data_IF_447922437868
#
_entry.id   IF_447922437868
#
_cell.length_a   1.000
_cell.length_b   1.000
_cell.length_c   1.000
_cell.angle_alpha   90.00
_cell.angle_beta   90.00
_cell.angle_gamma   90.00
#
_symmetry.space_group_name_H-M   'P 1'
#
loop_
_entity.id
_entity.type
_entity.pdbx_description
1 polymer ?
#
# COMPACT_ATOMS: atom_id res chain seq x y z
N UNK A 1 -45.22 -5.34 65.35
CA UNK A 1 -44.12 -4.06 65.23
C UNK A 1 -43.00 -5.32 63.44
N UNK A 2 -43.98 -5.29 62.54
CA UNK A 2 -42.56 -5.73 61.57
C UNK A 2 -42.49 -4.26 60.85
N UNK A 3 -40.90 -4.09 60.84
CA UNK A 3 -39.99 -3.52 59.78
C UNK A 3 -39.73 -4.42 58.75
N UNK A 4 -40.46 -3.35 57.53
CA UNK A 4 -39.79 -3.90 56.34
C UNK A 4 -38.89 -3.10 55.98
N UNK A 5 -37.77 -3.79 55.31
CA UNK A 5 -36.40 -3.44 55.06
C UNK A 5 -36.83 -3.49 53.43
N UNK A 6 -36.80 -2.10 52.78
CA UNK A 6 -36.56 -2.45 51.10
C UNK A 6 -35.46 -2.24 50.87
N UNK A 7 -35.01 -2.36 49.93
CA UNK A 7 -33.70 -2.72 49.04
C UNK A 7 -33.64 -2.10 48.18
N UNK A 8 -33.44 -0.77 47.53
CA UNK A 8 -33.29 -0.28 46.65
C UNK A 8 -31.84 -0.90 45.59
N UNK A 9 -32.32 -1.48 44.33
CA UNK A 9 -30.92 -1.72 43.55
C UNK A 9 -30.92 -0.46 42.17
N UNK A 10 -29.96 0.28 42.74
CA UNK A 10 -29.19 0.98 42.12
C UNK A 10 -28.95 0.12 40.82
N UNK A 11 -29.43 0.75 39.31
CA UNK A 11 -28.71 -0.13 37.91
C UNK A 11 -28.10 1.14 37.80
N UNK A 12 -26.44 0.72 37.68
CA UNK A 12 -25.39 1.29 36.91
C UNK A 12 -25.97 1.18 35.70
N UNK A 13 -25.93 2.24 34.67
CA UNK A 13 -25.62 2.00 33.51
C UNK A 13 -24.60 2.70 33.12
N UNK A 14 -23.72 1.67 32.82
CA UNK A 14 -22.64 1.72 31.84
C UNK A 14 -22.75 2.01 30.47
N UNK A 15 -22.75 3.18 30.49
CA UNK A 15 -22.75 3.45 28.98
C UNK A 15 -21.02 3.58 28.47
N UNK A 16 -20.85 2.53 27.74
CA UNK A 16 -19.53 2.05 27.07
C UNK A 16 -19.82 3.11 25.79
N UNK A 17 -18.85 4.24 26.40
CA UNK A 17 -18.21 4.93 25.09
C UNK A 17 -17.55 4.06 24.10
N UNK A 18 -18.46 3.70 23.10
CA UNK A 18 -17.35 3.26 21.96
C UNK A 18 -16.41 4.33 21.52
N UNK A 19 -15.05 4.36 21.35
CA UNK A 19 -13.96 4.90 20.62
C UNK A 19 -14.84 5.62 19.14
N UNK A 20 -15.37 7.09 19.30
CA UNK A 20 -15.34 7.84 18.37
C UNK A 20 -14.61 7.13 16.88
N UNK A 21 -14.99 6.48 15.92
CA UNK A 21 -14.08 5.82 15.19
C UNK A 21 -13.57 7.22 14.37
N UNK A 22 -12.37 7.29 14.16
CA UNK A 22 -12.45 8.73 13.55
C UNK A 22 -12.28 8.74 11.98
N UNK A 23 -13.21 9.23 11.24
CA UNK A 23 -13.61 9.19 9.80
C UNK A 23 -13.24 10.64 9.35
N UNK A 24 -12.59 10.66 8.27
CA UNK A 24 -12.32 12.04 7.89
C UNK A 24 -13.30 12.43 6.48
N UNK A 25 -13.75 13.77 7.15
CA UNK A 25 -14.98 14.45 6.64
C UNK A 25 -15.12 14.39 5.14
N UNK A 26 -13.61 14.73 4.16
CA UNK A 26 -13.08 14.59 2.79
C UNK A 26 -12.99 13.00 2.46
N UNK A 27 -14.22 13.05 1.37
CA UNK A 27 -14.12 11.87 0.30
C UNK A 27 -13.29 11.76 -0.61
N UNK A 28 -12.60 10.58 -1.13
CA UNK A 28 -11.30 10.81 -2.15
C UNK A 28 -12.33 11.44 -3.50
N UNK A 29 -11.52 12.21 -3.91
CA UNK A 29 -12.11 12.24 -5.09
C UNK A 29 -11.96 10.81 -6.30
N UNK A 30 -13.25 10.52 -7.21
CA UNK A 30 -12.77 10.37 -8.24
C UNK A 30 -14.14 10.13 -9.15
N UNK A 31 -13.99 9.49 -10.73
CA UNK A 31 -14.98 9.20 -11.46
C UNK A 31 -14.65 7.88 -11.97
N UNK A 32 -16.11 7.19 -11.13
CA UNK A 32 -16.18 5.73 -11.74
C UNK A 32 -16.54 5.37 -13.44
N UNK A 33 -15.75 4.60 -14.15
CA UNK A 33 -15.70 4.57 -15.50
C UNK A 33 -16.85 4.18 -16.00
N UNK A 34 -17.68 3.49 -15.10
CA UNK A 34 -18.93 2.97 -15.59
C UNK A 34 -19.33 2.05 -16.79
N UNK A 35 -18.33 1.10 -16.61
CA UNK A 35 -18.14 -0.04 -17.45
C UNK A 35 -17.55 -0.82 -16.89
N UNK A 36 -17.87 -2.61 -17.53
CA UNK A 36 -17.13 -3.80 -17.16
C UNK A 36 -15.70 -4.32 -18.02
N UNK A 37 -14.85 -3.09 -18.23
CA UNK A 37 -13.65 -3.27 -18.62
C UNK A 37 -12.91 -3.62 -17.88
N UNK A 38 -12.42 -3.18 -16.30
CA UNK A 38 -12.14 -3.72 -15.47
C UNK A 38 -12.27 -3.55 -14.33
N UNK A 39 -12.05 -4.43 -13.32
CA UNK A 39 -13.02 -4.54 -12.36
C UNK A 39 -14.00 -5.40 -11.98
N UNK A 40 -13.55 -6.08 -10.77
CA UNK A 40 -14.54 -7.55 -10.53
C UNK A 40 -13.73 -8.80 -10.40
N UNK A 41 -13.82 -9.85 -10.27
CA UNK A 41 -13.52 -11.34 -9.79
C UNK A 41 -12.38 -11.66 -10.47
N UNK A 42 -10.59 -11.80 -10.18
CA UNK A 42 -10.05 -12.06 -10.74
C UNK A 42 -9.66 -13.31 -10.28
N UNK A 43 -10.35 -14.03 -9.67
CA UNK A 43 -10.67 -15.61 -9.23
C UNK A 43 -10.42 -16.21 -10.58
N UNK A 44 -11.11 -15.80 -11.63
CA UNK A 44 -10.78 -17.05 -12.76
C UNK A 44 -9.02 -16.80 -13.65
N UNK A 45 -8.76 -15.74 -12.73
CA UNK A 45 -7.31 -15.69 -13.57
C UNK A 45 -6.32 -16.54 -12.41
N UNK A 46 -7.01 -17.10 -11.35
CA UNK A 46 -6.28 -17.77 -10.29
C UNK A 46 -5.93 -17.23 -8.76
N UNK A 47 -6.06 -15.94 -8.78
CA UNK A 47 -5.40 -15.18 -7.61
C UNK A 47 -6.78 -14.96 -7.14
N UNK A 48 -6.43 -15.50 -5.76
CA UNK A 48 -8.17 -15.18 -4.68
C UNK A 48 -7.87 -14.10 -3.60
N UNK A 49 -6.80 -14.24 -2.89
CA UNK A 49 -6.50 -13.27 -2.26
C UNK A 49 -5.89 -11.88 -2.36
N UNK A 50 -5.95 -11.12 -3.19
CA UNK A 50 -4.79 -10.33 -3.60
C UNK A 50 -4.55 -9.49 -2.91
N UNK A 51 -3.33 -9.55 -2.29
CA UNK A 51 -2.72 -8.47 -0.76
C UNK A 51 -2.00 -7.00 -1.52
N UNK A 52 -1.73 -7.51 -2.87
CA UNK A 52 -0.97 -6.28 -3.59
C UNK A 52 -1.16 -6.03 -4.74
N UNK A 53 -0.64 -4.30 -5.32
CA UNK A 53 -0.76 -4.89 -6.48
C UNK A 53 0.39 -3.33 -6.77
N UNK A 54 1.04 -3.71 -8.26
CA UNK A 54 1.51 -2.16 -8.61
C UNK A 54 1.30 -1.90 -9.92
N UNK A 55 1.55 -0.55 -10.61
CA UNK A 55 1.54 -0.67 -12.23
C UNK A 55 3.23 -0.66 -12.27
N UNK A 56 3.38 -1.10 -13.79
CA UNK A 56 4.87 -1.03 -13.78
C UNK A 56 5.03 -0.41 -15.55
N UNK A 57 5.56 0.70 -15.12
CA UNK A 57 5.66 1.96 -16.24
C UNK A 57 5.82 1.69 -17.52
N UNK A 58 7.23 0.77 -17.38
CA UNK A 58 8.08 0.55 -18.81
C UNK A 58 7.21 -0.73 -19.48
N UNK A 59 6.73 -1.54 -18.96
CA UNK A 59 5.57 -3.16 -19.21
C UNK A 59 4.23 -1.96 -19.69
N UNK A 60 4.04 -1.29 -19.41
CA UNK A 60 2.70 -0.84 -18.88
C UNK A 60 1.37 -1.38 -18.85
N UNK A 61 2.08 -2.45 -17.57
CA UNK A 61 0.89 -3.73 -17.19
C UNK A 61 1.13 -3.01 -15.21
N UNK A 62 -0.22 -4.58 -14.87
CA UNK A 62 -0.34 -4.52 -13.78
C UNK A 62 0.64 -5.52 -13.07
N UNK A 63 1.00 -5.93 -11.91
CA UNK A 63 1.83 -6.85 -11.12
C UNK A 63 1.01 -6.79 -9.83
N UNK A 64 -0.01 -8.05 -9.75
CA UNK A 64 -0.81 -8.40 -8.53
C UNK A 64 0.08 -9.52 -7.73
N UNK A 65 -0.03 -9.57 -7.05
CA UNK A 65 0.84 -10.68 -5.61
C UNK A 65 -1.05 -11.08 -4.73
N UNK A 66 -0.70 -12.62 -3.93
CA UNK A 66 -1.31 -12.68 -3.48
C UNK A 66 -1.11 -13.29 -2.13
N UNK A 67 -1.46 -13.70 -0.81
CA UNK A 67 -0.62 -14.04 0.69
C UNK A 67 -0.64 -15.62 0.37
N UNK A 68 -1.57 -16.79 -0.71
CA UNK A 68 -1.44 -17.96 -1.35
C UNK A 68 -0.58 -18.34 -2.16
N UNK A 69 0.44 -16.83 -2.41
CA UNK A 69 1.37 -17.21 -3.08
C UNK A 69 1.75 -17.25 -4.50
N UNK A 70 0.89 -16.42 -4.97
CA UNK A 70 1.11 -15.91 -6.55
C UNK A 70 1.11 -14.85 -6.86
N UNK A 71 1.98 -14.89 -8.23
CA UNK A 71 2.35 -13.60 -8.74
C UNK A 71 1.82 -13.49 -10.04
N UNK A 72 0.97 -12.70 -10.70
CA UNK A 72 0.10 -12.28 -11.86
C UNK A 72 0.25 -10.72 -12.53
N UNK A 73 0.81 -11.23 -13.69
CA UNK A 73 0.73 -9.89 -14.76
C UNK A 73 -0.55 -9.75 -15.70
N UNK A 74 -0.79 -8.52 -15.50
CA UNK A 74 -2.15 -8.59 -16.43
C UNK A 74 -2.40 -7.28 -16.78
N UNK A 75 -2.51 -7.01 -18.18
CA UNK A 75 -3.24 -5.22 -18.59
C UNK A 75 -4.13 -4.57 -18.25
N UNK A 76 -3.62 -3.56 -18.51
CA UNK A 76 -4.55 -2.22 -17.38
C UNK A 76 -6.15 -2.48 -18.22
N UNK A 77 -7.05 -3.74 -19.03
CA UNK A 77 -7.71 -3.50 -19.33
C UNK A 77 -8.24 -4.88 -18.49
N UNK A 78 -7.38 -5.22 -17.31
CA UNK A 78 -7.77 -7.00 -16.80
C UNK A 78 -7.55 -8.38 -17.61
N UNK A 79 -6.85 -8.23 -18.53
CA UNK A 79 -6.39 -9.50 -19.71
C UNK A 79 -4.77 -9.87 -18.80
N UNK A 80 -5.22 -11.35 -18.56
CA UNK A 80 -4.09 -12.08 -18.38
C UNK A 80 -2.93 -11.93 -18.77
N UNK A 81 -1.82 -11.77 -18.39
CA UNK A 81 -0.32 -11.82 -19.51
C UNK A 81 0.31 -13.58 -19.01
N UNK A 82 0.58 -13.58 -17.58
CA UNK A 82 1.26 -14.42 -17.20
C UNK A 82 0.75 -14.84 -15.38
N UNK A 83 0.68 -15.98 -14.63
CA UNK A 83 0.71 -15.73 -13.44
C UNK A 83 1.94 -17.18 -13.35
N UNK A 84 2.14 -17.01 -12.02
CA UNK A 84 3.18 -17.98 -11.39
C UNK A 84 2.90 -18.23 -10.04
N UNK A 85 3.16 -18.96 -9.28
CA UNK A 85 3.47 -19.54 -8.44
C UNK A 85 5.17 -18.72 -7.44
N UNK A 86 5.35 -18.06 -6.33
CA UNK A 86 6.34 -17.48 -5.89
C UNK A 86 5.47 -18.36 -4.08
N UNK A 87 6.36 -19.03 -3.55
CA UNK A 87 6.25 -19.23 -2.22
C UNK A 87 6.70 -18.27 -0.90
N UNK A 88 5.57 -18.23 -0.14
CA UNK A 88 5.00 -17.30 0.79
C UNK A 88 4.42 -16.46 0.79
N UNK A 89 3.84 -15.95 1.59
CA UNK A 89 2.76 -15.22 1.95
C UNK A 89 2.90 -13.57 1.51
N UNK A 90 2.65 -13.15 0.35
CA UNK A 90 3.15 -12.23 -0.30
C UNK A 90 2.05 -11.24 -0.33
N UNK A 91 2.62 -10.05 0.05
CA UNK A 91 1.74 -8.53 0.50
C UNK A 91 1.80 -7.84 -0.34
N UNK A 92 2.90 -6.94 0.13
CA UNK A 92 2.91 -5.70 -1.03
C UNK A 92 4.09 -6.24 -1.99
N UNK A 93 4.02 -5.04 -3.26
CA UNK A 93 4.61 -5.49 -4.42
C UNK A 93 4.80 -4.20 -5.13
N UNK A 94 5.97 -3.86 -5.35
CA UNK A 94 6.56 -2.06 -6.41
C UNK A 94 7.42 -2.85 -7.24
N UNK A 95 7.92 -1.30 -7.90
CA UNK A 95 9.03 -1.73 -8.79
C UNK A 95 9.75 -0.41 -9.46
N UNK A 96 11.02 -1.24 -9.31
CA UNK A 96 12.16 0.31 -9.33
C UNK A 96 11.66 0.65 -10.92
N UNK A 97 11.66 1.45 -11.36
CA UNK A 97 10.76 2.42 -12.70
C UNK A 97 12.06 2.74 -13.24
N UNK A 98 13.33 2.25 -12.88
CA UNK A 98 14.88 2.47 -14.29
C UNK A 98 15.21 1.03 -14.35
N UNK A 99 14.89 -0.12 -13.56
CA UNK A 99 15.35 -1.16 -13.80
C UNK A 99 14.33 -1.99 -14.69
N UNK A 100 13.23 -1.96 -14.00
CA UNK A 100 11.74 -2.96 -14.16
C UNK A 100 11.81 -3.97 -13.37
N UNK A 101 12.65 -4.01 -12.23
CA UNK A 101 13.02 -5.13 -11.07
C UNK A 101 11.89 -5.00 -10.31
N UNK A 102 10.66 -5.52 -10.07
CA UNK A 102 9.86 -5.58 -8.95
C UNK A 102 10.52 -6.21 -7.59
N UNK A 103 9.68 -5.73 -6.14
CA UNK A 103 9.82 -5.78 -5.05
C UNK A 103 9.10 -6.01 -4.35
N UNK A 104 8.60 -7.50 -3.95
CA UNK A 104 7.58 -8.41 -3.49
C UNK A 104 8.05 -8.67 -1.69
N UNK A 105 6.98 -7.93 -1.01
CA UNK A 105 7.04 -8.27 0.81
C UNK A 105 6.98 -9.42 0.90
N UNK A 106 7.41 -10.01 1.95
CA UNK A 106 6.86 -11.41 2.57
C UNK A 106 6.62 -11.10 3.57
N UNK A 107 5.48 -11.47 3.99
CA UNK A 107 4.70 -11.45 5.53
C UNK A 107 5.78 -12.97 6.79
N UNK A 108 5.45 -12.46 7.87
CA UNK A 108 6.08 -13.17 8.64
C UNK A 108 7.40 -13.64 8.50
N UNK A 109 8.21 -14.32 7.59
CA UNK A 109 9.63 -13.69 7.10
C UNK A 109 10.49 -12.19 7.18
N UNK A 110 9.68 -11.45 7.16
CA UNK A 110 9.68 -9.87 6.60
C UNK A 110 11.34 -10.09 5.73
N UNK A 111 10.72 -10.88 4.87
CA UNK A 111 11.53 -10.60 3.75
C UNK A 111 11.04 -10.27 2.10
N UNK A 112 11.94 -9.09 1.40
CA UNK A 112 11.64 -8.57 0.34
C UNK A 112 12.59 -9.39 -0.84
N UNK A 113 11.68 -9.67 -1.06
CA UNK A 113 12.26 -10.17 -2.99
C UNK A 113 12.49 -9.38 -3.73
N UNK A 114 13.26 -9.38 -5.04
CA UNK A 114 13.95 -8.93 -6.24
C UNK A 114 13.36 -9.92 -7.20
N UNK A 115 12.26 -9.68 -7.95
CA UNK A 115 12.03 -10.51 -9.04
C UNK A 115 11.96 -9.75 -10.12
N UNK A 116 12.33 -10.51 -11.32
CA UNK A 116 12.85 -10.14 -12.43
C UNK A 116 11.23 -10.86 -13.45
N UNK A 117 10.28 -9.70 -13.96
CA UNK A 117 9.20 -10.17 -14.38
C UNK A 117 9.48 -11.01 -16.42
N UNK A 118 11.19 -10.58 -16.51
CA UNK A 118 11.42 -10.69 -17.77
C UNK A 118 11.63 -12.55 -18.06
N UNK A 119 12.53 -12.66 -16.81
CA UNK A 119 12.77 -14.02 -16.81
C UNK A 119 12.07 -14.72 -15.85
N UNK A 120 11.08 -14.32 -14.91
CA UNK A 120 10.26 -14.58 -14.18
C UNK A 120 10.78 -15.38 -13.34
N UNK A 121 11.78 -15.17 -12.53
CA UNK A 121 12.54 -15.77 -11.47
C UNK A 121 12.90 -14.87 -10.68
N UNK A 122 12.96 -15.02 -9.27
CA UNK A 122 13.72 -14.25 -8.02
C UNK A 122 15.45 -13.84 -7.97
N UNK A 123 15.26 -13.07 -8.36
CA UNK A 123 17.27 -12.93 -8.69
C UNK A 123 17.66 -12.62 -6.75
N UNK A 124 17.34 -11.65 -5.66
CA UNK A 124 17.74 -11.72 -4.58
C UNK A 124 16.86 -11.43 -3.62
N UNK A 125 17.08 -12.41 -2.31
CA UNK A 125 16.48 -12.19 -1.06
C UNK A 125 17.28 -11.22 -0.12
N UNK A 126 16.19 -10.37 0.06
CA UNK A 126 16.21 -8.98 1.08
C UNK A 126 16.04 -9.65 2.51
N UNK A 127 17.10 -10.12 3.65
CA UNK A 127 15.84 -9.92 4.61
C UNK A 127 15.73 -8.79 5.84
N UNK A 128 14.85 -8.34 6.19
CA UNK A 128 14.58 -7.00 6.81
C UNK A 128 15.03 -7.44 8.76
N UNK A 129 16.62 -6.71 8.72
CA UNK A 129 16.73 -6.65 10.43
C UNK A 129 15.61 -5.94 11.07
N UNK A 130 14.74 -6.62 12.13
CA UNK A 130 13.85 -6.38 12.81
C UNK A 130 14.37 -5.01 13.91
N UNK A 131 15.53 -4.85 14.37
CA UNK A 131 16.26 -3.67 14.92
C UNK A 131 16.06 -2.39 14.30
N UNK A 132 15.66 -1.23 15.16
CA UNK A 132 16.02 0.06 15.40
C UNK A 132 16.10 0.64 16.34
N UNK A 133 17.13 1.49 16.41
CA UNK A 133 17.70 2.40 17.61
C UNK A 133 18.48 1.34 18.77
N UNK A 134 17.93 1.36 19.75
CA UNK A 134 18.34 0.34 20.70
C UNK A 134 17.33 -0.49 21.23
N UNK A 135 16.77 -0.56 20.44
CA UNK A 135 15.33 -2.02 20.11
C UNK A 135 16.36 -3.39 19.14
N UNK A 136 16.40 -4.57 19.55
CA UNK A 136 16.78 -5.48 18.79
C UNK A 136 15.59 -6.08 18.08
N UNK A 137 14.32 -6.07 18.79
CA UNK A 137 13.37 -6.89 18.18
C UNK A 137 12.19 -5.72 17.74
N UNK A 138 12.71 -4.42 17.20
CA UNK A 138 11.29 -3.35 16.93
C UNK A 138 10.12 -4.13 16.28
N UNK A 139 10.17 -4.41 15.00
CA UNK A 139 9.62 -5.67 14.44
C UNK A 139 9.31 -6.65 15.21
N UNK A 140 8.13 -6.97 15.88
CA UNK A 140 7.75 -8.06 17.25
C UNK A 140 7.31 -9.75 16.42
N UNK A 141 8.02 -10.33 16.29
CA UNK A 141 7.19 -12.12 16.01
C UNK A 141 6.42 -12.11 16.56
N UNK A 142 5.34 -12.01 16.18
CA UNK A 142 3.94 -13.05 16.68
C UNK A 142 3.72 -14.59 16.48
N UNK A 143 3.29 -14.95 17.44
CA UNK A 143 3.81 -16.72 17.58
C UNK A 143 2.81 -17.44 16.42
N UNK A 144 2.11 -16.75 15.53
CA UNK A 144 1.10 -17.26 14.35
C UNK A 144 0.95 -16.89 13.19
N UNK A 145 2.14 -16.05 12.81
CA UNK A 145 2.46 -15.51 11.79
C UNK A 145 1.75 -14.88 10.63
N UNK A 146 0.74 -14.40 11.23
CA UNK A 146 -0.44 -13.55 10.74
C UNK A 146 0.05 -11.92 10.58
N UNK A 147 1.18 -11.66 11.28
CA UNK A 147 1.59 -9.74 11.01
C UNK A 147 2.66 -9.58 10.95
N UNK A 148 2.76 -8.63 9.85
CA UNK A 148 4.29 -8.53 9.87
C UNK A 148 4.03 -7.09 8.55
N UNK A 149 5.26 -7.27 7.74
CA UNK A 149 5.37 -6.07 6.77
C UNK A 149 3.94 -6.77 5.58
N UNK A 150 2.97 -5.58 5.62
CA UNK A 150 2.08 -5.66 4.36
C UNK A 150 2.59 -5.23 2.64
N UNK A 151 2.61 -3.41 3.26
CA UNK A 151 2.65 -2.81 2.20
C UNK A 151 4.57 -2.68 1.97
N UNK A 152 4.77 -2.33 0.62
CA UNK A 152 5.98 -2.14 -0.31
C UNK A 152 6.21 -0.82 -0.52
N UNK A 153 6.91 0.41 -0.63
CA UNK A 153 6.77 1.22 -2.33
C UNK A 153 8.38 1.47 -2.59
N UNK A 154 8.62 1.45 -3.69
CA UNK A 154 10.22 1.94 -3.92
C UNK A 154 10.06 3.45 -4.30
N UNK A 155 10.53 4.28 -3.65
CA UNK A 155 10.53 5.99 -4.08
C UNK A 155 12.01 5.71 -4.23
N UNK A 156 12.32 6.64 -5.94
CA UNK A 156 13.13 6.63 -6.73
C UNK A 156 13.72 7.94 -6.38
N UNK A 157 15.44 8.22 -6.10
CA UNK A 157 16.22 8.78 -5.33
C UNK A 157 17.48 8.81 -6.75
N UNK A 158 17.81 9.57 -7.79
CA UNK A 158 19.10 9.81 -8.54
C UNK A 158 20.42 10.07 -7.54
N UNK A 159 20.14 10.67 -6.20
CA UNK A 159 20.98 11.05 -5.38
C UNK A 159 21.16 10.29 -4.08
N UNK A 160 20.40 8.94 -4.20
CA UNK A 160 20.32 7.78 -3.28
C UNK A 160 21.58 7.10 -4.08
N UNK A 161 22.52 6.50 -2.75
CA UNK A 161 23.83 5.26 -3.13
C UNK A 161 23.01 4.27 -3.85
N UNK A 162 21.98 3.80 -3.28
CA UNK A 162 21.43 2.54 -3.96
C UNK A 162 19.79 3.13 -4.92
N UNK A 163 19.58 3.99 -5.17
CA UNK A 163 19.15 4.57 -6.66
C UNK A 163 17.91 5.20 -5.88
N UNK A 164 17.30 5.05 -4.75
CA UNK A 164 16.25 4.98 -3.97
C UNK A 164 16.24 4.85 -2.60
N UNK A 165 15.01 4.87 -2.20
CA UNK A 165 14.91 4.15 -0.45
C UNK A 165 13.15 2.99 -1.01
N UNK A 166 13.18 2.49 0.20
CA UNK A 166 11.80 1.57 -0.05
C UNK A 166 11.35 2.24 1.77
N UNK A 167 10.14 2.48 1.16
CA UNK A 167 9.16 2.55 2.37
C UNK A 167 7.43 1.63 2.67
N UNK A 168 7.89 1.36 3.87
CA UNK A 168 7.57 -0.80 4.52
C UNK A 168 6.57 -0.10 5.31
N UNK A 169 5.56 -0.63 5.22
CA UNK A 169 4.44 -1.01 5.95
C UNK A 169 4.24 -2.11 7.05
N UNK A 170 4.06 -1.53 8.16
CA UNK A 170 4.23 -2.82 9.32
C UNK A 170 2.73 -3.07 9.82
N UNK A 171 1.82 -3.99 9.95
CA UNK A 171 0.75 -4.01 10.35
C UNK A 171 0.44 -4.01 12.29
N UNK A 172 1.15 -4.64 12.43
CA UNK A 172 1.31 -5.01 13.52
C UNK A 172 2.38 -5.01 14.48
N UNK A 173 2.29 -4.19 16.00
CA UNK A 173 3.32 -4.46 16.88
C UNK A 173 4.59 -3.94 16.70
N UNK A 174 4.92 -2.96 16.21
CA UNK A 174 4.15 -1.77 16.15
C UNK A 174 3.78 -1.64 15.16
N UNK A 175 2.46 -1.09 14.55
CA UNK A 175 1.76 -0.56 13.14
C UNK A 175 2.63 0.86 12.65
N UNK A 176 3.54 0.75 11.90
CA UNK A 176 4.15 1.56 11.28
C UNK A 176 4.63 2.03 10.34
N UNK A 177 5.09 2.93 9.69
CA UNK A 177 5.56 3.23 8.60
C UNK A 177 7.00 3.38 8.70
N UNK A 178 7.73 2.65 8.06
CA UNK A 178 9.29 2.45 7.60
C UNK A 178 10.04 2.67 6.38
N UNK A 179 11.10 3.87 6.73
CA UNK A 179 11.77 3.75 5.44
C UNK A 179 13.08 2.71 5.67
N UNK A 180 13.15 1.75 4.99
CA UNK A 180 14.28 0.42 4.54
C UNK A 180 15.59 0.78 3.56
N UNK A 181 16.68 0.74 4.15
CA UNK A 181 17.44 0.36 2.96
C UNK A 181 18.00 -0.76 2.67
N UNK A 182 17.54 -1.17 1.53
CA UNK A 182 17.22 -1.91 1.03
C UNK A 182 18.84 -1.92 -0.47
N UNK A 183 20.38 -2.92 0.04
CA UNK A 183 21.59 -2.70 -0.43
C UNK A 183 21.51 -2.92 -2.22
N UNK A 184 21.00 -2.47 -3.07
CA UNK A 184 20.77 -2.65 -4.15
C UNK A 184 21.76 -2.94 -4.92
N UNK A 185 22.99 -1.54 -4.58
CA UNK A 185 24.13 -1.47 -5.83
C UNK A 185 25.30 -2.07 -4.98
N UNK A 186 25.13 -1.95 -3.62
CA UNK A 186 26.63 -2.09 -2.34
C UNK A 186 26.21 -3.90 -2.24
N UNK A 187 25.36 -4.65 -2.37
CA UNK A 187 25.27 -6.16 -1.92
C UNK A 187 25.18 -6.74 -3.72
N UNK A 188 25.60 -7.90 -3.70
CA UNK A 188 25.34 -8.42 -5.35
C UNK A 188 25.79 -9.56 -4.88
N UNK A 189 25.29 -10.33 -3.41
CA UNK A 189 24.77 -11.68 -3.19
C UNK A 189 23.62 -12.33 -3.42
N UNK A 190 23.61 -13.16 -3.38
CA UNK A 190 21.95 -13.73 -3.38
C UNK A 190 20.69 -13.45 -2.18
N UNK A 191 21.39 -13.36 -1.51
CA UNK A 191 21.06 -13.20 -0.05
C UNK A 191 21.31 -11.94 0.11
N UNK A 192 20.98 -10.75 0.62
CA UNK A 192 21.73 -9.26 1.55
C UNK A 192 21.05 -9.08 3.15
N UNK A 193 21.09 -8.32 4.00
CA UNK A 193 20.42 -7.81 4.73
C UNK A 193 20.41 -6.28 4.04
N UNK A 194 18.60 -6.13 4.28
CA UNK A 194 17.69 -4.73 4.60
C UNK A 194 17.68 -3.76 6.49
N UNK A 195 17.64 -3.00 6.21
CA UNK A 195 17.90 -2.03 7.26
C UNK A 195 16.63 -1.11 7.35
N UNK A 196 15.70 -1.28 8.60
CA UNK A 196 15.29 -0.20 9.15
C UNK A 196 16.34 1.58 9.03
N UNK A 197 15.74 2.70 8.24
CA UNK A 197 17.19 3.74 8.50
C UNK A 197 15.80 4.56 9.16
N UNK A 198 14.66 4.92 9.02
CA UNK A 198 13.72 5.59 10.09
C UNK A 198 12.44 5.01 10.35
N UNK A 199 11.68 5.41 11.19
CA UNK A 199 10.48 4.96 11.61
C UNK A 199 9.71 6.49 10.83
N UNK A 200 8.55 6.52 10.19
CA UNK A 200 8.16 7.56 9.85
C UNK A 200 6.88 8.54 11.64
N UNK A 201 7.30 9.87 11.55
CA UNK A 201 5.98 9.88 12.49
C UNK A 201 4.94 9.94 12.19
N UNK A 202 4.15 8.71 11.45
CA UNK A 202 2.61 9.11 11.21
C UNK A 202 2.30 7.79 12.16
N UNK A 203 0.71 8.10 12.68
CA UNK A 203 -0.05 7.35 13.30
C UNK A 203 -0.74 6.53 12.56
N UNK A 204 -1.16 5.20 12.54
CA UNK A 204 -1.53 4.31 11.03
C UNK A 204 -1.87 3.40 11.97
N UNK A 205 -3.13 2.63 11.85
CA UNK A 205 -3.25 1.14 12.34
C UNK A 205 -3.49 0.78 10.84
N UNK A 206 -3.14 -0.71 10.24
CA UNK A 206 -2.88 -1.22 9.09
C UNK A 206 -2.64 -0.39 8.15
N UNK A 207 -1.71 -0.34 7.78
CA UNK A 207 -0.80 0.32 6.83
C UNK A 207 -0.61 -0.56 5.43
N UNK A 208 -2.15 -1.26 5.34
CA UNK A 208 -2.18 -2.09 3.73
C UNK A 208 -1.74 -2.20 2.80
N UNK A 209 -1.99 -0.91 2.07
CA UNK A 209 -1.24 -0.68 0.92
C UNK A 209 -0.56 1.01 1.14
N UNK A 210 0.49 0.96 -0.08
CA UNK A 210 1.35 1.80 -0.26
C UNK A 210 1.68 2.22 -1.98
N UNK A 211 1.93 4.01 -2.06
CA UNK A 211 1.48 4.31 -3.55
C UNK A 211 2.60 5.65 -3.89
N UNK A 212 3.73 5.46 -4.39
CA UNK A 212 4.64 7.18 -4.56
C UNK A 212 3.96 7.38 -5.59
N UNK A 213 3.32 8.93 -5.81
CA UNK A 213 2.91 9.42 -6.53
C UNK A 213 3.66 10.66 -7.19
N UNK A 214 4.35 10.42 -8.42
CA UNK A 214 5.09 11.01 -8.66
C UNK A 214 4.97 12.27 -9.11
N UNK A 215 4.06 12.53 -9.64
CA UNK A 215 3.43 14.01 -9.74
C UNK A 215 3.10 14.48 -9.07
N UNK A 216 3.12 14.27 -7.25
CA UNK A 216 2.81 15.45 -6.44
C UNK A 216 4.09 15.04 -5.31
N UNK A 217 5.16 14.18 -5.29
CA UNK A 217 6.13 13.74 -4.59
C UNK A 217 5.23 12.75 -3.27
N UNK A 218 4.23 12.86 -3.21
CA UNK A 218 3.33 12.52 -2.07
C UNK A 218 3.84 10.78 -2.06
N UNK A 219 3.29 9.89 -0.91
CA UNK A 219 3.22 8.91 -0.62
C UNK A 219 2.08 8.69 -0.11
N UNK A 220 0.83 7.80 -0.87
CA UNK A 220 -0.40 7.65 -0.79
C UNK A 220 -0.40 6.42 0.17
N UNK A 221 -1.28 6.38 0.98
CA UNK A 221 -1.21 5.05 2.24
C UNK A 221 -2.39 4.36 2.85
N UNK A 222 -2.89 3.36 2.08
CA UNK A 222 -4.29 3.28 3.06
C UNK A 222 -4.04 2.42 4.13
N UNK A 223 -5.21 2.91 5.11
CA UNK A 223 -5.22 1.92 5.86
C UNK A 223 -6.57 1.17 5.84
N UNK A 224 -6.73 -0.30 5.92
CA UNK A 224 -7.96 -0.75 5.61
C UNK A 224 -8.56 -1.01 7.04
N UNK A 225 -7.93 -1.17 8.35
CA UNK A 225 -8.64 -0.92 9.64
C UNK A 225 -9.91 0.52 9.35
N UNK A 226 -9.05 1.26 8.69
CA UNK A 226 -10.20 2.19 9.02
C UNK A 226 -10.62 3.17 7.63
N UNK A 227 -10.48 2.64 6.74
CA UNK A 227 -10.85 2.92 5.35
C UNK A 227 -10.67 3.96 4.92
N UNK A 228 -9.24 4.40 5.35
CA UNK A 228 -8.77 6.11 5.05
C UNK A 228 -7.90 5.96 3.54
N UNK A 229 -7.47 6.67 2.75
CA UNK A 229 -6.83 7.07 2.13
C UNK A 229 -5.82 8.13 2.75
N UNK A 230 -4.31 8.35 3.46
CA UNK A 230 -3.44 9.47 3.64
C UNK A 230 -2.86 9.95 2.47
N UNK A 231 -2.54 11.17 2.09
CA UNK A 231 -0.93 11.46 1.60
C UNK A 231 -0.30 12.14 2.49
N UNK A 232 1.18 11.66 2.74
CA UNK A 232 1.89 12.03 3.39
C UNK A 232 3.56 12.64 2.45
N UNK A 233 4.14 13.85 2.97
CA UNK A 233 5.46 13.82 2.39
C UNK A 233 6.34 12.09 3.26
N UNK A 234 7.45 12.48 2.03
CA UNK A 234 8.61 11.49 2.71
C UNK A 234 9.47 11.73 4.13
N UNK A 235 8.75 12.55 4.87
CA UNK A 235 9.42 13.13 6.45
C UNK A 235 8.14 12.74 6.88
N UNK A 236 6.95 12.16 6.53
CA UNK A 236 5.82 11.63 7.27
C UNK A 236 4.98 12.65 8.13
N UNK A 237 5.11 13.82 6.95
CA UNK A 237 4.10 15.15 7.57
C UNK A 237 3.05 14.49 6.78
N UNK A 238 1.27 14.62 7.13
CA UNK A 238 0.17 14.52 6.62
C UNK A 238 -0.09 15.36 6.26
N UNK A 239 -0.70 15.34 4.87
CA UNK A 239 -0.56 16.70 3.35
C UNK A 239 -2.19 16.76 3.60
N UNK A 240 -2.94 15.16 3.59
CA UNK A 240 -4.27 15.08 3.06
C UNK A 240 -4.87 13.61 3.95
N UNK A 241 -6.05 13.70 4.51
CA UNK A 241 -6.55 12.41 4.84
C UNK A 241 -8.24 12.50 4.01
N UNK A 242 -8.39 11.73 3.53
CA UNK A 242 -9.60 10.89 2.28
C UNK A 242 -10.63 9.54 3.77
N UNK A 243 -11.32 9.76 3.22
CA UNK A 243 -12.33 8.50 3.62
C UNK A 243 -12.54 8.01 2.47
N UNK A 244 -12.13 6.63 1.86
CA UNK A 244 -11.62 6.28 0.76
C UNK A 244 -12.66 5.02 0.04
N UNK A 245 -12.16 4.57 -0.82
CA UNK A 245 -13.32 4.12 -1.40
C UNK A 245 -13.04 2.53 -1.58
N UNK A 246 -14.33 1.22 -1.67
CA UNK A 246 -13.85 -0.15 -1.45
C UNK A 246 -14.20 -0.46 0.07
N UNK A 247 -13.88 -1.60 0.04
CA UNK A 247 -13.76 -2.46 1.59
C UNK A 247 -12.05 -3.48 1.31
N UNK A 248 -12.05 -3.82 2.45
CA UNK A 248 -10.63 -4.34 2.54
C UNK A 248 -9.68 -4.80 1.62
N UNK A 249 -9.46 -3.35 1.50
CA UNK A 249 -8.17 -2.81 0.54
C UNK A 249 -6.67 -3.09 0.64
N UNK A 250 -6.14 -3.81 0.40
CA UNK A 250 -4.50 -4.36 0.41
C UNK A 250 -3.63 -3.90 -0.70
N UNK A 251 -4.33 -3.37 -1.73
CA UNK A 251 -3.30 -3.03 -2.99
C UNK A 251 -3.93 -1.51 -3.54
N UNK A 252 -2.44 -0.71 -3.66
CA UNK A 252 -3.49 0.80 -4.55
C UNK A 252 -2.40 1.00 -5.55
N UNK A 253 -2.22 1.25 -6.49
CA UNK A 253 -1.44 1.93 -7.83
C UNK A 253 -2.07 3.03 -8.96
N UNK A 254 -1.32 3.62 -8.97
CA UNK A 254 -1.79 4.77 -10.05
C UNK A 254 -1.14 4.78 -11.57
N UNK A 255 -1.66 4.37 -12.61
CA UNK A 255 -1.03 4.69 -14.05
C UNK A 255 -0.69 6.04 -13.77
N UNK A 256 0.25 6.06 -15.25
CA UNK A 256 0.20 7.19 -15.85
C UNK A 256 -0.25 8.20 -16.61
N UNK A 257 -1.52 7.65 -17.35
CA UNK A 257 -3.06 7.89 -17.23
C UNK A 257 -3.89 8.72 -16.04
N UNK A 258 -3.60 8.35 -15.26
CA UNK A 258 -3.87 8.78 -13.59
C UNK A 258 -5.43 8.27 -13.41
N UNK A 259 -5.07 7.08 -13.79
CA UNK A 259 -6.03 5.43 -13.36
C UNK A 259 -5.73 5.57 -12.03
N UNK A 260 -6.65 5.21 -11.06
CA UNK A 260 -6.08 4.45 -9.61
C UNK A 260 -6.82 3.13 -9.97
N UNK A 261 -5.86 2.55 -8.94
CA UNK A 261 -6.55 0.69 -9.53
C UNK A 261 -6.01 0.24 -8.16
N UNK A 262 -7.32 -0.16 -7.71
CA UNK A 262 -7.00 -1.03 -6.04
C UNK A 262 -7.55 -2.45 -6.09
N UNK A 263 -6.62 -3.42 -5.51
CA UNK A 263 -6.81 -4.76 -5.03
C UNK A 263 -7.59 -4.81 -3.47
N UNK A 264 -8.68 -5.79 -3.59
CA UNK A 264 -9.67 -5.63 -2.53
C UNK A 264 -9.40 -7.59 -2.39
N UNK A 265 -9.39 -7.38 -1.13
CA UNK A 265 -9.26 -9.24 -0.33
C UNK A 265 -11.10 -9.08 0.52
N UNK A 266 -12.11 -9.71 -0.12
CA UNK A 266 -12.99 -10.07 0.18
C UNK A 266 -12.64 -11.14 1.54
N UNK A 267 -11.98 -12.19 1.91
CA UNK A 267 -11.73 -12.90 2.22
C UNK A 267 -12.09 -14.19 1.61
N UNK A 268 -11.67 -15.27 2.42
CA UNK A 268 -12.14 -17.13 1.82
C UNK A 268 -13.74 -17.20 0.96
N UNK A 269 -14.90 -16.30 1.53
CA UNK A 269 -16.05 -16.56 1.25
C UNK A 269 -16.47 -15.24 0.06
N UNK A 270 -15.70 -14.74 -0.52
CA UNK A 270 -16.00 -13.93 -1.96
C UNK A 270 -14.54 -13.67 -2.58
N UNK A 271 -15.05 -13.17 -3.46
CA UNK A 271 -13.83 -13.30 -4.66
C UNK A 271 -13.10 -11.87 -4.76
N UNK A 272 -11.75 -11.99 -5.06
CA UNK A 272 -10.88 -11.22 -4.70
C UNK A 272 -11.36 -10.21 -6.11
N UNK A 273 -11.32 -9.02 -6.07
CA UNK A 273 -11.62 -7.98 -7.23
C UNK A 273 -10.76 -6.64 -7.24
N UNK A 274 -10.18 -6.36 -8.25
CA UNK A 274 -9.53 -5.07 -8.42
C UNK A 274 -10.48 -4.24 -8.89
N UNK A 275 -10.54 -3.10 -8.39
CA UNK A 275 -11.56 -1.63 -8.68
C UNK A 275 -10.47 -0.80 -9.63
N UNK A 276 -10.93 -0.01 -10.46
CA UNK A 276 -10.45 1.10 -11.40
C UNK A 276 -11.48 1.99 -11.38
N UNK A 277 -10.72 3.28 -11.38
CA UNK A 277 -11.17 4.53 -11.37
C UNK A 277 -10.38 5.62 -11.39
N UNK A 278 -11.19 6.87 -11.82
CA UNK A 278 -10.00 7.54 -12.44
C UNK A 278 -10.08 8.56 -11.42
N UNK A 279 -8.59 8.84 -10.93
CA UNK A 279 -8.36 9.68 -9.61
C UNK A 279 -8.62 10.99 -10.32
N UNK A 280 -9.40 11.90 -9.50
CA UNK A 280 -9.65 13.46 -9.73
C UNK A 280 -9.01 14.52 -9.14
N UNK A 281 -7.97 14.02 -8.12
CA UNK A 281 -7.34 14.95 -7.40
C UNK A 281 -6.09 15.75 -7.93
N UNK A 282 -5.87 15.69 -9.60
CA UNK A 282 -5.28 16.30 -10.19
C UNK A 282 -5.53 17.36 -11.42
N UNK A 283 -7.17 16.73 -11.36
CA UNK A 283 -7.83 17.55 -12.87
C UNK A 283 -7.73 18.74 -12.92
N UNK A 284 -7.69 19.45 -11.61
CA UNK A 284 -7.29 21.00 -11.48
C UNK A 284 -6.36 21.82 -11.85
N UNK A 285 -5.38 20.57 -11.40
CA UNK A 285 -3.65 21.03 -12.11
C UNK A 285 -3.48 21.69 -12.65
N UNK A 286 -3.66 19.90 -14.06
CA UNK A 286 -3.36 20.61 -15.38
C UNK A 286 -4.17 21.76 -16.33
N UNK A 287 -5.95 22.19 -15.39
CA UNK A 287 -6.14 23.38 -15.35
C UNK A 287 -5.52 24.75 -15.27
N UNK A 288 -5.26 24.34 -14.22
CA UNK A 288 -4.51 25.44 -13.91
C UNK A 288 -2.99 25.80 -14.42
N UNK A 289 -2.82 24.94 -14.61
CA UNK A 289 -1.02 25.24 -15.77
C UNK A 289 -1.36 26.00 -17.19
N UNK A 290 -2.54 25.46 -18.02
CA UNK A 290 -3.23 25.79 -19.16
C UNK A 290 -3.52 27.25 -18.74
N UNK A 291 -4.38 27.98 -17.89
CA UNK A 291 -4.49 28.81 -17.38
C UNK A 291 -3.59 30.16 -16.81
N UNK A 292 -2.09 29.44 -16.43
CA UNK A 292 -1.37 30.23 -16.07
C UNK A 292 0.09 30.53 -16.76
N UNK A 293 0.05 29.59 -18.26
CA UNK A 293 0.47 29.86 -19.23
C UNK A 293 -0.19 30.85 -20.81
N UNK A 294 -1.72 30.78 -20.68
CA UNK A 294 -2.20 31.97 -21.15
C UNK A 294 -2.29 33.18 -20.95
N UNK A 295 -1.91 33.66 -19.54
CA UNK A 295 -1.46 34.90 -18.69
C UNK A 295 -0.21 35.04 -19.08
N UNK A 296 0.76 35.12 -18.93
CA UNK A 296 2.31 34.70 -19.41
C UNK A 296 2.46 35.22 -20.75
N UNK A 297 1.38 35.68 -21.69
CA UNK A 297 1.53 36.15 -23.29
C UNK A 297 1.01 37.08 -24.01
N UNK A 298 0.58 37.84 -22.78
CA UNK A 298 0.07 39.29 -23.31
C UNK A 298 0.82 40.62 -22.46
N UNK A 299 2.14 40.68 -22.77
CA UNK A 299 2.54 42.06 -22.71
C UNK A 299 3.59 42.01 -23.92
N UNK A 300 3.06 42.25 -25.11
CA UNK A 300 4.13 43.09 -26.09
C UNK A 300 3.31 43.21 -26.93
N UNK A 301 3.44 45.19 -26.40
CA UNK A 301 3.31 45.73 -27.11
C UNK A 301 3.57 47.36 -26.43
#
# INVERSE_FOLDING_TARGET
MRFKTGFAFLILLLVACSPDQYSPTIRFPYQWLGEPGFGGNIDKHGILEPSGICYHPLRKTLFVVSDEGEIMEMLTNGNLIFRQRIPGDLEGVTVNPKTGLLYIAIEGDEVILEFDPDKKQVLRTFYLNRMYGDDPEFIRREKDYDNGIESIEFVPDETHPEGGAFYVGNQWDPPCIMEVLIPLESCQENTCEARISRVLPVKMDDPSAMHFDSRSGFLNIVSDADNILIEIDLKGKIIREYAFLGADQEGITIDKEGYLYIAQDHGEMSAGEIIKVKDLRYRNQAMRKVAGSRRSGSSFE
#
